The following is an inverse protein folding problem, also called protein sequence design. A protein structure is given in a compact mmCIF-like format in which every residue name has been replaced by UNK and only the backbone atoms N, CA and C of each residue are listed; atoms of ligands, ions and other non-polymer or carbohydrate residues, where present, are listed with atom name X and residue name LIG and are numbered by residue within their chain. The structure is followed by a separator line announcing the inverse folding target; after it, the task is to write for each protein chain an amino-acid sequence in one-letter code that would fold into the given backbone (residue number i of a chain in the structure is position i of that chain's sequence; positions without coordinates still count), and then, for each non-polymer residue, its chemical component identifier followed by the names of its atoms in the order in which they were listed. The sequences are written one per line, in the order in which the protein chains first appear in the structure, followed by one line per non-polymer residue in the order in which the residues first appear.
data_IF_566734945244
#
_entry.id   IF_566734945244
#
_cell.length_a   1.000
_cell.length_b   1.000
_cell.length_c   1.000
_cell.angle_alpha   90.00
_cell.angle_beta   90.00
_cell.angle_gamma   90.00
#
_symmetry.space_group_name_H-M   'P 1'
#
loop_
_entity.id
_entity.type
_entity.pdbx_description
1 polymer ?
#
# COMPACT_ATOMS: atom_id res chain seq x y z
N UNK A 1 13.81 -26.09 6.16
CA UNK A 1 12.93 -24.75 6.86
C UNK A 1 12.15 -24.56 5.64
N UNK A 2 10.65 -24.72 5.95
CA UNK A 2 9.28 -24.81 5.43
C UNK A 2 9.59 -22.90 4.81
N UNK A 3 9.11 -23.00 3.36
CA UNK A 3 8.88 -21.53 3.41
C UNK A 3 8.24 -20.29 3.86
N UNK A 4 6.99 -21.38 4.54
CA UNK A 4 5.54 -21.24 5.03
C UNK A 4 6.18 -20.57 6.54
N UNK A 5 7.50 -20.98 7.14
CA UNK A 5 7.80 -20.83 8.27
C UNK A 5 8.46 -19.01 8.66
N UNK A 6 8.96 -18.91 7.58
CA UNK A 6 10.07 -17.32 6.80
C UNK A 6 8.71 -16.22 6.83
N UNK A 7 7.68 -17.22 5.93
CA UNK A 7 6.87 -15.79 5.71
C UNK A 7 6.44 -15.82 7.00
N UNK A 8 5.72 -16.67 7.81
CA UNK A 8 4.87 -16.08 9.14
C UNK A 8 5.76 -15.24 10.37
N UNK A 9 7.20 -15.46 10.02
CA UNK A 9 8.18 -14.81 11.15
C UNK A 9 8.12 -13.48 10.79
N UNK A 10 8.86 -13.27 9.02
CA UNK A 10 8.34 -11.71 8.57
C UNK A 10 7.00 -10.96 8.71
N UNK A 11 6.40 -11.90 8.67
CA UNK A 11 4.98 -11.15 8.87
C UNK A 11 4.96 -10.58 10.36
N UNK A 12 4.85 -11.41 11.52
CA UNK A 12 4.92 -10.73 12.97
C UNK A 12 6.15 -9.67 13.05
N UNK A 13 6.91 -9.69 12.18
CA UNK A 13 7.90 -8.79 12.06
C UNK A 13 7.27 -7.37 11.56
N UNK A 14 6.90 -7.68 10.86
CA UNK A 14 5.96 -6.65 9.84
C UNK A 14 5.19 -5.78 10.81
N UNK A 15 4.42 -6.71 11.78
CA UNK A 15 3.49 -6.27 12.80
C UNK A 15 4.03 -5.49 13.66
N UNK A 16 4.83 -5.59 14.16
CA UNK A 16 5.65 -5.30 15.21
C UNK A 16 6.00 -3.75 15.29
N UNK A 17 6.96 -3.89 13.54
CA UNK A 17 7.09 -2.46 13.08
C UNK A 17 6.39 -1.20 13.08
N UNK A 18 4.52 -1.91 12.54
CA UNK A 18 3.81 -1.36 11.79
C UNK A 18 3.27 -0.73 13.33
N UNK A 19 2.90 -1.47 14.60
CA UNK A 19 2.25 -1.06 15.48
C UNK A 19 3.46 -0.74 16.46
N UNK A 20 4.46 0.02 15.79
CA UNK A 20 5.55 0.61 16.87
C UNK A 20 5.11 2.45 16.75
N UNK A 21 4.60 2.35 15.24
CA UNK A 21 4.09 3.77 14.68
C UNK A 21 5.53 5.22 14.31
N UNK A 22 6.21 4.55 14.61
CA UNK A 22 7.16 5.43 14.45
C UNK A 22 7.94 5.94 13.10
N UNK A 23 7.23 5.13 11.75
CA UNK A 23 7.12 5.10 10.54
C UNK A 23 6.20 5.42 9.97
N UNK A 24 5.84 6.25 8.69
CA UNK A 24 4.47 6.51 7.85
C UNK A 24 4.51 5.00 7.64
N UNK A 25 2.91 4.79 7.40
CA UNK A 25 2.82 3.70 6.46
C UNK A 25 3.21 3.05 5.38
N UNK A 26 3.37 4.08 4.53
CA UNK A 26 4.06 4.15 3.30
C UNK A 26 5.65 3.60 3.60
N UNK A 27 6.60 3.67 4.48
CA UNK A 27 7.78 3.27 4.58
C UNK A 27 7.90 1.77 5.24
N UNK A 28 6.88 1.72 5.83
CA UNK A 28 6.88 0.17 6.06
C UNK A 28 6.49 -0.67 5.39
N UNK A 29 5.35 -0.18 4.06
CA UNK A 29 4.78 -1.17 2.64
C UNK A 29 6.22 -1.58 2.07
N UNK A 30 6.97 -0.20 1.69
CA UNK A 30 8.27 -0.86 1.18
C UNK A 30 9.07 -1.77 2.10
N UNK A 31 9.47 -1.51 2.88
CA UNK A 31 10.42 -2.29 3.89
C UNK A 31 9.93 -3.62 3.72
N UNK A 32 8.93 -4.56 3.82
CA UNK A 32 8.30 -5.79 4.36
C UNK A 32 8.78 -6.18 3.02
N UNK A 33 8.29 -6.09 1.79
CA UNK A 33 8.56 -6.97 0.60
C UNK A 33 10.51 -6.52 0.34
N UNK A 34 10.72 -5.95 0.65
CA UNK A 34 12.52 -5.62 0.56
C UNK A 34 13.09 -6.56 1.85
N UNK A 35 12.22 -7.01 3.01
CA UNK A 35 12.59 -7.23 4.13
C UNK A 35 12.64 -9.34 3.67
N UNK A 36 11.52 -9.33 3.05
CA UNK A 36 11.03 -10.60 1.99
C UNK A 36 11.80 -11.41 1.28
N UNK A 37 12.38 -10.00 0.57
CA UNK A 37 13.43 -10.38 -0.78
C UNK A 37 14.57 -11.04 -0.31
N UNK A 38 15.36 -10.24 1.19
CA UNK A 38 16.42 -10.86 1.84
C UNK A 38 16.37 -11.93 2.36
N UNK A 39 15.01 -12.58 2.86
CA UNK A 39 15.27 -13.82 3.17
C UNK A 39 14.91 -14.87 2.70
N UNK A 40 14.87 -14.41 0.80
CA UNK A 40 14.75 -15.62 -0.26
C UNK A 40 13.72 -15.91 -0.16
N UNK A 41 12.91 -15.68 0.13
CA UNK A 41 10.85 -16.42 0.33
C UNK A 41 10.68 -15.68 -0.85
N UNK A 42 10.71 -14.53 -1.68
CA UNK A 42 9.76 -14.11 -2.55
C UNK A 42 10.85 -13.84 -3.96
N UNK A 43 10.63 -13.59 -4.52
CA UNK A 43 11.70 -13.14 -6.04
C UNK A 43 10.97 -11.48 -6.90
N UNK A 44 12.18 -10.67 -6.96
CA UNK A 44 12.02 -8.95 -7.16
C UNK A 44 10.67 -9.14 -8.21
N UNK A 45 10.65 -10.02 -9.35
CA UNK A 45 9.26 -10.56 -9.56
C UNK A 45 7.77 -9.98 -8.99
N UNK A 46 8.24 -10.87 -8.16
CA UNK A 46 6.53 -10.86 -6.88
C UNK A 46 6.56 -9.58 -6.19
N UNK A 47 7.30 -8.87 -5.71
CA UNK A 47 7.52 -7.72 -5.73
C UNK A 47 6.71 -6.58 -6.07
N UNK A 48 7.24 -6.64 -7.69
CA UNK A 48 6.41 -6.10 -8.77
C UNK A 48 4.95 -6.04 -8.78
N UNK A 49 4.88 -7.81 -8.91
CA UNK A 49 3.50 -8.20 -8.65
C UNK A 49 2.01 -7.32 -7.74
N UNK A 50 3.25 -7.34 -6.19
CA UNK A 50 2.30 -7.01 -5.20
C UNK A 50 2.25 -5.47 -5.40
N UNK A 51 2.67 -4.75 -6.21
CA UNK A 51 2.86 -3.49 -6.12
C UNK A 51 1.59 -2.99 -7.94
N UNK A 52 1.58 -3.56 -8.77
CA UNK A 52 1.00 -3.52 -9.83
C UNK A 52 -0.55 -4.32 -9.77
N UNK A 53 -1.26 -4.30 -8.19
CA UNK A 53 -2.78 -5.48 -8.04
C UNK A 53 -3.78 -4.62 -8.25
N UNK A 54 -4.48 -4.95 -9.04
CA UNK A 54 -5.99 -4.19 -9.43
C UNK A 54 -6.02 -3.72 -7.81
N UNK A 55 -6.71 -4.24 -6.73
CA UNK A 55 -6.83 -3.60 -5.43
C UNK A 55 -6.25 -2.16 -5.30
N UNK A 56 -5.00 -2.00 -5.90
CA UNK A 56 -4.09 -0.78 -5.65
C UNK A 56 -3.92 -0.08 -7.00
N UNK A 57 -4.30 -0.30 -7.91
CA UNK A 57 -4.48 0.55 -9.02
C UNK A 57 -6.11 1.27 -8.55
N UNK A 58 -6.41 0.51 -8.09
CA UNK A 58 -8.18 1.16 -7.94
C UNK A 58 -8.32 1.91 -6.73
N UNK A 59 -7.66 2.22 -5.93
CA UNK A 59 -7.19 2.97 -4.64
C UNK A 59 -6.59 4.01 -5.34
N UNK A 60 -5.46 4.19 -6.48
CA UNK A 60 -4.49 5.25 -7.10
C UNK A 60 -5.75 5.93 -7.93
N UNK A 61 -6.34 5.14 -8.92
CA UNK A 61 -7.51 5.73 -9.39
C UNK A 61 -8.61 6.49 -9.03
N UNK A 62 -9.23 6.17 -7.87
CA UNK A 62 -10.07 6.99 -6.67
C UNK A 62 -9.13 8.24 -6.52
N UNK A 63 -8.26 7.91 -5.91
CA UNK A 63 -7.56 9.59 -5.80
C UNK A 63 -7.36 10.46 -7.22
N UNK A 64 -7.01 9.84 -8.46
CA UNK A 64 -6.81 10.88 -9.66
C UNK A 64 -8.52 10.90 -9.52
N UNK A 65 -9.55 10.22 -10.00
CA UNK A 65 -11.08 9.97 -10.20
C UNK A 65 -11.62 11.21 -9.55
N UNK A 66 -11.30 11.31 -8.11
CA UNK A 66 -11.79 12.30 -7.01
C UNK A 66 -11.34 13.81 -7.77
N UNK A 67 -10.02 14.05 -8.07
CA UNK A 67 -9.25 15.13 -8.45
C UNK A 67 -10.00 15.37 -9.94
N UNK A 68 -10.26 14.24 -10.78
CA UNK A 68 -10.74 14.78 -12.31
C UNK A 68 -12.51 15.37 -11.64
N UNK A 69 -13.40 14.56 -10.64
CA UNK A 69 -14.34 15.26 -9.97
C UNK A 69 -14.20 16.59 -9.86
N UNK A 70 -13.43 17.03 -9.25
CA UNK A 70 -13.19 18.51 -8.60
C UNK A 70 -13.18 19.64 -9.88
N UNK A 71 -12.37 18.76 -10.85
CA UNK A 71 -12.21 19.84 -11.96
C UNK A 71 -13.25 19.90 -12.74
N UNK A 72 -14.11 18.80 -12.86
CA UNK A 72 -15.52 18.68 -14.12
C UNK A 72 -16.59 19.27 -13.38
N UNK A 73 -16.82 19.98 -11.84
CA UNK A 73 -17.88 20.24 -11.79
C UNK A 73 -18.94 20.10 -11.05
N UNK A 74 -18.72 18.80 -11.28
CA UNK A 74 -19.81 17.73 -10.47
C UNK A 74 -19.56 17.55 -8.61
N UNK A 75 -18.97 18.48 -7.97
CA UNK A 75 -18.92 19.05 -7.00
C UNK A 75 -20.22 19.92 -6.72
N UNK A 76 -21.01 19.74 -6.12
CA UNK A 76 -22.58 20.84 -5.93
C UNK A 76 -21.33 22.32 -4.98
N UNK A 77 -20.87 23.31 -6.05
CA UNK A 77 -21.48 24.54 -5.21
C UNK A 77 -22.56 24.90 -4.54
N UNK A 78 -22.05 24.61 -3.20
CA UNK A 78 -22.75 25.05 -2.12
C UNK A 78 -23.48 26.09 -2.57
N UNK A 79 -25.31 26.42 -2.23
CA UNK A 79 -25.91 27.89 -2.44
C UNK A 79 -25.08 28.53 -1.56
N UNK A 80 -25.36 30.11 -2.52
CA UNK A 80 -24.45 30.99 -1.90
C UNK A 80 -25.66 32.04 -0.39
N UNK A 81 -25.27 31.92 0.65
CA UNK A 81 -26.17 32.43 1.61
C UNK A 81 -26.15 33.84 0.98
N UNK A 82 -27.31 34.32 0.34
CA UNK A 82 -27.77 35.74 0.30
C UNK A 82 -28.98 35.87 1.34
#
# INVERSE_FOLDING_TARGET
MSPAIITLLVLVVAIIIFVSDRLPMGLVAFMVPMALYFTGVIDAKDIFASIVNANVILIVAMCVLGAAFFKTGLAPRSPTPS
#
